data_IF_433831294435
#
_entry.id   IF_433831294435
#
_cell.length_a   1.000
_cell.length_b   1.000
_cell.length_c   1.000
_cell.angle_alpha   90.00
_cell.angle_beta   90.00
_cell.angle_gamma   90.00
#
_symmetry.space_group_name_H-M   'P 1'
#
loop_
_entity.id
_entity.type
_entity.pdbx_description
1 polymer ?
#
# COMPACT_ATOMS: atom_id res chain seq x y z
N UNK A 1 -17.12 11.78 8.98
CA UNK A 1 -16.14 12.43 8.29
C UNK A 1 -15.73 11.62 7.11
N UNK A 2 -16.07 11.83 6.13
CA UNK A 2 -15.75 10.69 5.22
C UNK A 2 -14.57 10.72 4.16
N UNK A 3 -13.85 11.97 4.39
CA UNK A 3 -13.25 12.72 3.02
C UNK A 3 -11.29 12.40 3.37
N UNK A 4 -11.04 11.21 4.28
CA UNK A 4 -9.68 11.03 4.75
C UNK A 4 -9.21 10.39 3.66
N UNK A 5 -8.35 10.70 2.92
CA UNK A 5 -7.23 9.89 2.01
C UNK A 5 -6.45 8.78 2.95
N UNK A 6 -6.59 8.21 2.39
CA UNK A 6 -5.92 6.66 2.99
C UNK A 6 -4.40 6.56 2.26
N UNK A 7 -4.34 6.69 1.03
CA UNK A 7 -3.36 6.69 0.35
C UNK A 7 -2.92 7.24 -0.89
N UNK A 8 -1.98 7.74 -1.77
CA UNK A 8 -1.78 8.11 -2.76
C UNK A 8 -1.19 6.62 -3.30
N UNK A 9 -1.22 6.14 -4.66
CA UNK A 9 -0.39 5.15 -5.10
C UNK A 9 -0.04 5.46 -6.30
N UNK A 10 0.95 4.54 -7.09
CA UNK A 10 1.02 4.23 -8.63
C UNK A 10 1.68 3.01 -8.76
N UNK A 11 1.15 2.44 -9.85
CA UNK A 11 1.50 0.93 -10.27
C UNK A 11 1.90 1.00 -11.64
N UNK A 12 2.78 -0.13 -11.73
CA UNK A 12 3.89 -0.67 -12.80
C UNK A 12 3.83 -1.83 -13.36
N UNK A 13 3.59 -2.12 -14.72
CA UNK A 13 3.62 -3.81 -14.99
C UNK A 13 4.76 -3.65 -16.35
N UNK A 14 5.25 -4.53 -16.23
CA UNK A 14 6.27 -5.47 -17.61
C UNK A 14 5.87 -6.52 -17.76
N UNK A 15 6.24 -7.01 -18.89
CA UNK A 15 6.18 -8.75 -18.70
C UNK A 15 7.55 -9.42 -17.96
N UNK A 16 6.88 -10.15 -16.84
CA UNK A 16 8.20 -10.40 -15.72
C UNK A 16 8.52 -9.45 -14.98
N UNK A 17 7.89 -8.21 -14.56
CA UNK A 17 7.84 -7.28 -13.62
C UNK A 17 6.51 -6.90 -12.97
N UNK A 18 6.26 -6.46 -11.84
CA UNK A 18 5.14 -5.82 -11.24
C UNK A 18 5.67 -4.93 -10.28
N UNK A 19 5.42 -3.33 -9.95
CA UNK A 19 5.39 -2.45 -9.05
C UNK A 19 4.17 -2.10 -7.69
N UNK A 20 3.97 -2.01 -6.54
CA UNK A 20 2.85 -1.14 -6.35
C UNK A 20 3.76 -0.52 -5.24
N UNK A 21 3.56 1.38 -5.64
CA UNK A 21 4.12 2.33 -4.68
C UNK A 21 3.30 3.45 -3.52
N UNK A 22 3.00 3.39 -2.96
CA UNK A 22 2.38 4.36 -1.78
C UNK A 22 2.58 5.11 -1.30
N UNK A 23 2.18 6.29 -0.67
CA UNK A 23 2.50 7.07 0.04
C UNK A 23 1.24 6.91 1.12
N UNK A 24 1.25 7.12 2.49
CA UNK A 24 0.29 7.08 3.76
C UNK A 24 0.24 8.64 4.02
N UNK A 25 -0.31 9.41 3.51
CA UNK A 25 0.02 10.70 4.43
C UNK A 25 -0.23 11.09 5.89
N UNK A 26 -1.28 10.53 6.19
CA UNK A 26 -1.33 10.42 7.99
C UNK A 26 -0.39 9.74 8.99
N UNK A 27 0.56 8.85 8.20
CA UNK A 27 1.55 7.96 8.76
C UNK A 27 2.81 8.36 8.58
N UNK A 28 2.85 9.23 7.42
CA UNK A 28 4.42 9.92 7.20
C UNK A 28 4.90 8.49 6.41
N UNK A 29 4.49 7.46 5.63
CA UNK A 29 4.92 6.09 5.78
C UNK A 29 4.76 5.93 4.45
N UNK A 30 6.09 5.29 3.77
CA UNK A 30 5.63 4.75 2.15
C UNK A 30 6.12 3.22 1.56
N UNK A 31 5.35 2.87 0.70
CA UNK A 31 5.61 1.14 0.55
C UNK A 31 6.06 1.33 -0.55
N UNK A 32 6.99 0.52 -0.81
CA UNK A 32 7.57 0.20 -2.56
C UNK A 32 7.56 -1.15 -2.86
N UNK A 33 6.05 -2.31 -3.30
CA UNK A 33 6.69 -3.67 -4.01
C UNK A 33 7.11 -3.55 -5.25
N UNK A 34 8.32 -4.60 -5.05
CA UNK A 34 8.76 -4.56 -6.74
C UNK A 34 9.08 -6.48 -6.65
N UNK A 35 8.21 -6.59 -7.95
CA UNK A 35 8.47 -8.15 -8.23
C UNK A 35 9.13 -8.23 -9.37
N UNK A 36 10.18 -9.03 -9.52
CA UNK A 36 10.47 -9.38 -10.84
C UNK A 36 10.35 -10.95 -11.79
N UNK A 37 8.78 -11.14 -10.95
CA UNK A 37 8.19 -12.90 -11.44
C UNK A 37 6.88 -12.18 -12.40
N UNK A 38 6.36 -10.87 -11.99
CA UNK A 38 5.10 -10.56 -13.15
C UNK A 38 4.09 -10.88 -12.24
N UNK A 39 4.00 -11.06 -10.61
CA UNK A 39 2.69 -11.75 -9.82
C UNK A 39 3.23 -10.75 -8.68
N UNK A 40 2.62 -10.94 -7.50
CA UNK A 40 2.17 -10.86 -6.03
C UNK A 40 2.62 -9.61 -5.80
N UNK A 41 2.98 -8.42 -6.29
CA UNK A 41 2.67 -7.15 -5.80
C UNK A 41 1.92 -6.34 -5.21
N UNK A 42 0.42 -6.71 -5.76
CA UNK A 42 -0.69 -6.28 -5.32
C UNK A 42 -1.31 -6.67 -4.35
N UNK A 43 -0.70 -8.27 -4.09
CA UNK A 43 -1.51 -8.99 -2.70
C UNK A 43 0.13 -8.70 -1.54
N UNK A 44 0.49 -8.29 -1.79
CA UNK A 44 2.14 -7.57 -1.00
C UNK A 44 1.10 -6.66 -0.16
N UNK A 45 1.23 -5.35 -1.09
CA UNK A 45 0.70 -4.39 -1.34
C UNK A 45 -1.01 -4.34 -0.18
N UNK A 46 -1.65 -4.83 -0.53
CA UNK A 46 -2.88 -5.34 0.14
C UNK A 46 -2.96 -5.70 1.60
N UNK A 47 -1.59 -6.59 1.54
CA UNK A 47 -1.48 -6.86 3.25
C UNK A 47 -0.87 -5.94 3.59
N UNK A 48 -0.17 -4.87 3.29
CA UNK A 48 -0.01 -4.01 4.03
C UNK A 48 -0.65 -3.06 4.42
N UNK A 49 -1.41 -2.72 3.39
CA UNK A 49 -2.63 -1.85 3.44
C UNK A 49 -3.66 -2.46 4.59
N UNK A 50 -3.92 -3.70 4.70
CA UNK A 50 -4.63 -3.76 5.60
C UNK A 50 -4.30 -3.96 7.43
N UNK A 51 -2.26 -3.92 7.82
CA UNK A 51 -2.00 -3.89 8.44
C UNK A 51 -1.73 -1.99 8.94
N UNK A 52 -1.36 -1.44 7.95
CA UNK A 52 -1.75 -0.07 8.39
C UNK A 52 -2.90 0.50 8.30
N UNK A 53 -4.22 -0.38 8.06
CA UNK A 53 -5.64 0.08 8.33
C UNK A 53 -5.42 -0.31 9.95
N UNK A 54 -5.61 -1.27 10.41
CA UNK A 54 -5.76 -2.09 11.71
C UNK A 54 -4.69 -1.72 12.64
N UNK A 55 -3.59 -0.91 12.24
CA UNK A 55 -2.87 -0.11 13.47
C UNK A 55 -3.98 1.17 13.85
N UNK A 56 -4.35 1.90 12.75
CA UNK A 56 -5.07 3.03 12.58
C UNK A 56 -6.36 2.99 13.95
N UNK A 57 -6.72 1.45 14.26
CA UNK A 57 -8.16 1.47 15.12
C UNK A 57 -7.67 1.80 16.92
N UNK A 58 -6.40 0.81 16.94
CA UNK A 58 -6.20 0.43 18.13
C UNK A 58 -5.54 1.50 19.03
N UNK A 59 -5.40 3.23 18.59
CA UNK A 59 -4.86 4.05 19.03
C UNK A 59 -6.08 5.24 19.46
N UNK A 60 -7.07 4.88 19.27
CA UNK A 60 -8.26 5.54 19.55
C UNK A 60 -9.55 5.50 20.43
N UNK A 61 -8.96 4.31 21.65
CA UNK A 61 -9.51 4.20 22.72
C UNK A 61 -9.03 4.80 23.95
#
# INVERSE_FOLDING_TARGET
MYNEIFKYYVMGSDPGIKMESSLYPKRNTQAHVLSNNGKGAGAIASKIDEVLFHEGQVLSD
#
